data_IF_331131247626
#
_entry.id   IF_331131247626
#
_cell.length_a   1.000
_cell.length_b   1.000
_cell.length_c   1.000
_cell.angle_alpha   90.00
_cell.angle_beta   90.00
_cell.angle_gamma   90.00
#
_symmetry.space_group_name_H-M   'P 1'
#
loop_
_entity.id
_entity.type
_entity.pdbx_description
1 polymer ?
#
# COMPACT_ATOMS: atom_id res chain seq x y z
N UNK A 1 -37.56 16.93 10.28
CA UNK A 1 -35.99 16.76 9.96
C UNK A 1 -35.83 15.52 11.15
N UNK A 2 -35.70 13.49 10.43
CA UNK A 2 -35.85 12.46 10.76
C UNK A 2 -34.02 12.21 11.13
N UNK A 3 -33.97 11.74 12.55
CA UNK A 3 -33.09 11.35 13.15
C UNK A 3 -32.88 10.11 12.56
N UNK A 4 -31.31 9.58 11.89
CA UNK A 4 -31.27 8.57 11.71
C UNK A 4 -30.94 7.58 12.86
N UNK A 5 -31.87 6.58 12.74
CA UNK A 5 -31.75 5.58 14.09
C UNK A 5 -30.97 4.39 13.83
N UNK A 6 -29.70 5.06 14.50
CA UNK A 6 -28.88 3.93 14.15
C UNK A 6 -28.96 2.90 15.50
N UNK A 7 -29.37 1.55 14.66
CA UNK A 7 -29.23 0.09 15.96
C UNK A 7 -27.93 0.32 16.54
N UNK A 8 -27.97 0.60 17.77
CA UNK A 8 -26.80 0.06 18.39
C UNK A 8 -25.94 -1.01 18.87
N UNK A 9 -27.33 -1.84 18.97
CA UNK A 9 -27.21 -3.67 19.21
C UNK A 9 -25.62 -4.13 17.63
N UNK A 10 -25.71 -3.25 16.69
CA UNK A 10 -25.18 -3.73 15.27
C UNK A 10 -23.58 -2.62 15.16
N UNK A 11 -23.41 -1.57 15.91
CA UNK A 11 -22.98 -1.01 15.95
C UNK A 11 -21.34 -1.17 15.31
N UNK A 12 -20.01 -0.89 14.29
CA UNK A 12 -18.31 -1.56 14.15
C UNK A 12 -18.12 -0.70 15.14
N UNK A 13 -16.88 -1.01 15.92
CA UNK A 13 -16.35 0.14 16.11
C UNK A 13 -14.96 0.27 15.56
N UNK A 14 -14.16 1.25 15.33
CA UNK A 14 -12.88 1.56 14.80
C UNK A 14 -12.11 1.50 15.61
N UNK A 15 -10.95 0.76 15.86
CA UNK A 15 -10.55 0.38 17.21
C UNK A 15 -8.82 0.65 16.69
N UNK A 16 -8.78 1.15 15.45
CA UNK A 16 -7.29 1.05 14.91
C UNK A 16 -7.17 1.36 13.64
N UNK A 17 -6.26 2.24 13.68
CA UNK A 17 -5.96 2.49 12.41
C UNK A 17 -4.25 2.75 11.69
N UNK A 18 -4.08 2.41 10.31
CA UNK A 18 -2.69 3.08 10.01
C UNK A 18 -2.79 3.30 8.62
N UNK A 19 -2.36 3.72 7.81
CA UNK A 19 -2.17 4.46 6.99
C UNK A 19 -0.21 4.86 6.21
N UNK A 20 -0.65 5.10 4.98
CA UNK A 20 0.67 5.66 4.23
C UNK A 20 0.83 6.18 2.57
N UNK A 21 0.12 7.33 3.31
CA UNK A 21 -0.35 8.03 2.16
C UNK A 21 0.99 9.15 1.11
N UNK A 22 1.06 9.36 0.27
CA UNK A 22 2.78 10.04 -0.42
C UNK A 22 2.88 11.11 0.72
N UNK A 23 3.80 12.04 -0.04
CA UNK A 23 4.29 12.92 0.98
C UNK A 23 5.13 12.91 2.13
N UNK A 24 5.82 11.65 2.28
CA UNK A 24 6.51 11.40 3.51
C UNK A 24 5.49 11.12 4.89
N UNK A 25 4.44 10.83 4.96
CA UNK A 25 3.64 10.57 5.99
C UNK A 25 3.45 9.33 6.48
N UNK A 26 3.96 9.13 7.23
CA UNK A 26 3.84 7.89 8.05
C UNK A 26 3.38 7.17 9.27
N UNK A 27 1.67 7.80 9.27
CA UNK A 27 0.88 7.46 9.85
C UNK A 27 -0.51 8.30 10.28
N UNK A 28 -1.23 8.22 11.03
CA UNK A 28 -2.79 8.59 10.64
C UNK A 28 -2.80 10.41 11.50
N UNK A 29 -1.71 10.18 12.48
CA UNK A 29 -1.24 12.01 13.15
C UNK A 29 -1.04 12.56 12.47
N UNK A 30 0.36 12.18 11.52
CA UNK A 30 1.43 12.41 10.31
C UNK A 30 0.16 13.46 8.97
N UNK A 31 -0.88 12.69 8.84
CA UNK A 31 -2.17 12.87 8.08
C UNK A 31 -2.74 13.84 8.16
N UNK A 32 -2.86 13.49 9.35
CA UNK A 32 -3.95 14.71 10.10
C UNK A 32 -3.57 15.81 9.69
N UNK A 33 -2.19 15.76 10.54
CA UNK A 33 -1.34 17.18 10.16
C UNK A 33 -1.04 17.69 8.88
N UNK A 34 -1.02 16.90 8.35
CA UNK A 34 -0.88 17.41 6.45
C UNK A 34 -2.27 18.23 6.12
N UNK A 35 -3.24 17.17 6.58
CA UNK A 35 -4.86 17.73 6.02
C UNK A 35 -5.26 19.14 6.74
N UNK A 36 -4.57 19.28 7.86
CA UNK A 36 -4.66 20.69 8.97
C UNK A 36 -3.90 21.93 8.21
N UNK A 37 -2.55 21.23 7.87
CA UNK A 37 -1.92 22.55 7.26
C UNK A 37 -2.23 22.44 5.55
N UNK A 38 -3.02 21.88 4.85
CA UNK A 38 -3.72 22.50 3.55
C UNK A 38 -2.24 21.68 2.85
N UNK A 39 -1.72 20.74 3.09
CA UNK A 39 -0.27 20.19 2.08
C UNK A 39 -0.55 19.76 0.66
N UNK A 40 -0.18 20.19 -0.40
CA UNK A 40 -0.49 19.16 -1.65
C UNK A 40 0.52 18.20 -1.34
N UNK A 41 0.27 17.08 -1.18
CA UNK A 41 1.11 15.71 -1.41
C UNK A 41 1.49 15.12 -3.23
N UNK A 42 0.90 16.05 -3.95
CA UNK A 42 1.18 15.55 -5.42
C UNK A 42 2.65 15.61 -5.95
N UNK A 43 3.58 14.99 -6.05
CA UNK A 43 4.81 15.13 -6.39
C UNK A 43 5.01 15.13 -7.71
N UNK A 44 6.04 14.75 -8.05
CA UNK A 44 6.43 13.78 -9.58
C UNK A 44 6.91 11.80 -9.47
N UNK A 45 6.59 11.50 -10.97
CA UNK A 45 6.66 10.45 -10.49
C UNK A 45 8.33 9.79 -10.09
N UNK A 46 8.80 8.65 -9.50
CA UNK A 46 9.82 8.48 -9.13
C UNK A 46 10.29 8.02 -10.49
N UNK A 47 11.66 9.03 -10.49
CA UNK A 47 12.81 8.34 -11.94
C UNK A 47 13.51 7.03 -11.55
N UNK A 48 13.36 6.50 -10.37
CA UNK A 48 14.32 5.37 -10.44
C UNK A 48 12.94 4.18 -10.98
N UNK A 49 11.57 4.90 -11.09
CA UNK A 49 10.83 3.20 -11.52
C UNK A 49 10.32 3.37 -12.96
N UNK A 50 10.26 4.99 -12.91
CA UNK A 50 10.21 5.45 -14.80
C UNK A 50 10.75 6.39 -15.28
N UNK A 51 10.59 5.61 -16.22
CA UNK A 51 11.72 6.61 -17.43
C UNK A 51 10.57 8.12 -18.32
N UNK A 52 10.90 8.84 -17.42
CA UNK A 52 10.11 10.20 -17.56
C UNK A 52 10.33 10.51 -18.98
N UNK A 53 11.54 11.05 -19.01
CA UNK A 53 11.59 11.34 -20.89
C UNK A 53 10.94 10.36 -22.36
N UNK A 54 11.18 8.82 -21.86
CA UNK A 54 10.77 8.05 -22.51
C UNK A 54 9.13 8.32 -22.71
N UNK A 55 8.36 8.23 -21.83
CA UNK A 55 7.12 8.11 -21.34
C UNK A 55 6.12 8.94 -20.86
N UNK A 56 6.81 10.25 -21.33
CA UNK A 56 5.74 11.51 -21.35
C UNK A 56 6.15 12.42 -22.31
N UNK A 57 5.26 12.52 -22.95
CA UNK A 57 5.12 13.98 -23.64
C UNK A 57 3.74 15.01 -23.52
N UNK A 58 4.20 15.85 -22.43
CA UNK A 58 3.07 17.12 -22.04
C UNK A 58 2.66 18.03 -23.48
N UNK A 59 3.03 17.84 -24.32
CA UNK A 59 2.79 18.92 -25.76
C UNK A 59 1.81 17.92 -26.17
N UNK A 60 2.41 16.59 -26.82
CA UNK A 60 1.24 15.97 -28.20
C UNK A 60 1.72 14.85 -27.99
N UNK A 61 0.85 13.90 -26.33
CA UNK A 61 1.36 12.64 -26.08
C UNK A 61 1.20 11.78 -26.86
N UNK A 62 1.50 10.65 -27.50
CA UNK A 62 1.82 9.77 -28.28
C UNK A 62 0.76 8.42 -27.67
N UNK A 63 0.08 7.41 -28.26
CA UNK A 63 -0.05 6.10 -27.54
C UNK A 63 1.09 5.51 -26.93
N UNK A 64 0.83 5.40 -25.53
CA UNK A 64 2.24 4.55 -24.81
C UNK A 64 2.66 6.18 -23.87
N UNK A 65 2.50 6.76 -23.81
CA UNK A 65 2.86 8.15 -23.50
C UNK A 65 2.17 8.97 -22.49
N UNK A 66 2.79 9.41 -21.12
CA UNK A 66 1.95 9.77 -20.24
C UNK A 66 1.60 11.55 -20.81
N UNK A 67 0.90 12.07 -20.28
CA UNK A 67 0.86 13.79 -20.78
C UNK A 67 1.20 14.67 -19.45
N UNK A 68 1.46 13.74 -18.53
CA UNK A 68 1.86 14.36 -17.18
C UNK A 68 2.88 13.31 -16.32
N UNK A 69 3.79 13.84 -15.35
CA UNK A 69 4.18 13.48 -14.35
C UNK A 69 4.02 13.22 -12.98
N UNK A 70 2.99 14.01 -12.62
CA UNK A 70 2.38 14.37 -11.72
C UNK A 70 1.46 13.39 -10.98
N UNK A 71 1.71 13.25 -9.70
CA UNK A 71 0.95 11.87 -9.21
C UNK A 71 1.28 11.83 -7.80
N UNK A 72 0.21 10.67 -6.83
CA UNK A 72 0.59 10.59 -5.29
C UNK A 72 1.32 9.22 -5.40
N UNK A 73 2.26 9.24 -4.97
CA UNK A 73 3.85 8.27 -4.86
C UNK A 73 3.84 8.22 -3.66
N UNK A 74 3.95 6.98 -2.66
CA UNK A 74 4.36 6.55 -1.58
C UNK A 74 6.02 6.59 -1.79
N UNK A 75 6.53 7.36 -0.63
CA UNK A 75 7.99 7.53 -0.76
C UNK A 75 8.34 6.16 -0.22
N UNK A 76 8.62 5.40 0.02
CA UNK A 76 9.28 4.17 0.24
C UNK A 76 8.55 2.70 -0.13
N UNK A 77 8.13 2.41 -1.12
CA UNK A 77 7.39 1.36 -2.23
C UNK A 77 8.74 0.18 -1.96
N UNK A 78 9.92 0.30 -2.01
CA UNK A 78 10.59 -1.01 -1.69
C UNK A 78 10.81 -1.27 -0.42
N UNK A 79 11.36 -0.42 0.54
CA UNK A 79 11.03 -0.98 1.87
C UNK A 79 10.38 -1.80 2.26
N UNK A 80 10.74 -3.14 3.38
CA UNK A 80 9.75 -3.91 3.81
C UNK A 80 10.82 -4.73 4.93
N UNK A 81 10.04 -4.52 6.19
CA UNK A 81 10.60 -5.10 7.05
C UNK A 81 10.25 -6.50 7.46
N UNK A 82 10.88 -7.49 6.50
CA UNK A 82 10.82 -8.83 5.99
C UNK A 82 10.78 -9.70 7.66
N UNK A 83 11.43 -9.40 8.52
CA UNK A 83 11.89 -9.84 9.92
C UNK A 83 10.90 -9.99 11.06
N UNK A 84 9.97 -8.25 10.91
CA UNK A 84 9.19 -8.32 11.53
C UNK A 84 7.55 -8.80 11.33
N UNK A 85 7.84 -8.83 9.91
CA UNK A 85 6.46 -9.79 9.07
C UNK A 85 6.41 -11.38 9.31
N UNK A 86 7.87 -12.03 10.11
CA UNK A 86 8.17 -13.39 9.81
C UNK A 86 8.51 -14.10 8.84
N UNK A 87 9.15 -13.36 7.78
CA UNK A 87 8.99 -13.61 6.45
C UNK A 87 10.41 -13.34 6.40
N UNK A 88 10.98 -14.83 5.38
CA UNK A 88 12.50 -14.56 5.15
C UNK A 88 13.26 -13.49 3.58
N UNK A 89 14.06 -13.15 3.80
CA UNK A 89 14.55 -12.04 3.34
C UNK A 89 14.28 -12.45 1.35
N UNK A 90 14.79 -13.46 1.38
CA UNK A 90 14.50 -14.43 0.04
C UNK A 90 13.11 -14.16 -0.57
N UNK A 91 12.21 -14.75 0.39
CA UNK A 91 10.94 -14.11 -0.08
C UNK A 91 10.38 -13.00 -0.25
N UNK A 92 10.77 -12.22 1.05
CA UNK A 92 10.10 -11.08 0.52
C UNK A 92 10.91 -10.15 -0.57
N UNK A 93 12.03 -10.80 -1.21
CA UNK A 93 12.51 -10.50 -2.55
C UNK A 93 11.50 -10.45 -3.52
N UNK A 94 10.71 -11.76 -3.15
CA UNK A 94 10.19 -11.84 -4.34
C UNK A 94 8.18 -11.90 -4.03
N UNK A 95 8.13 -11.04 -3.57
CA UNK A 95 6.62 -10.81 -2.68
C UNK A 95 6.10 -9.50 -3.91
N UNK A 96 4.81 -9.61 -4.02
CA UNK A 96 4.52 -8.33 -4.99
C UNK A 96 4.34 -7.36 -3.87
N UNK A 97 5.23 -6.01 -4.22
CA UNK A 97 4.75 -4.73 -3.65
C UNK A 97 3.76 -4.49 -3.21
N UNK A 98 2.30 -4.79 -3.43
CA UNK A 98 1.24 -4.54 -2.86
C UNK A 98 0.85 -5.26 -1.34
N UNK A 99 0.93 -6.54 -1.43
CA UNK A 99 1.31 -7.43 -0.42
C UNK A 99 2.18 -6.86 1.18
N UNK A 100 3.63 -6.51 0.45
CA UNK A 100 4.40 -5.83 1.46
C UNK A 100 3.61 -4.61 1.95
N UNK A 101 3.55 -3.80 0.98
CA UNK A 101 2.81 -2.29 1.47
C UNK A 101 1.63 -2.43 2.67
N UNK A 102 0.75 -3.51 2.24
CA UNK A 102 -0.65 -4.32 3.10
C UNK A 102 -0.55 -4.57 4.64
N UNK A 103 0.74 -5.46 4.38
CA UNK A 103 1.34 -6.36 5.60
C UNK A 103 1.95 -5.16 6.77
N UNK A 104 2.77 -4.55 6.99
CA UNK A 104 3.15 -3.43 7.68
C UNK A 104 2.15 -2.76 8.20
N UNK A 105 1.40 -1.98 7.71
CA UNK A 105 0.19 -1.19 8.03
C UNK A 105 -0.68 -1.76 8.61
N UNK A 106 -0.69 -2.96 8.13
CA UNK A 106 -1.81 -3.69 8.87
C UNK A 106 -1.51 -4.04 10.20
N UNK A 107 0.07 -4.77 10.64
CA UNK A 107 0.38 -4.46 11.75
C UNK A 107 0.44 -3.26 12.66
N UNK A 108 0.57 -2.34 11.85
CA UNK A 108 0.27 -1.04 13.25
C UNK A 108 -0.60 -0.52 13.54
N UNK A 109 -1.75 -1.10 12.35
CA UNK A 109 -2.94 -0.36 12.80
C UNK A 109 -3.73 -1.72 14.41
N UNK A 110 -3.22 -2.74 14.33
CA UNK A 110 -3.01 -3.61 15.57
C UNK A 110 -2.26 -3.05 16.23
N UNK A 111 -0.87 -2.39 16.25
CA UNK A 111 -0.27 -1.86 17.37
C UNK A 111 -1.53 -0.97 18.24
N UNK A 112 -2.00 -0.01 17.47
CA UNK A 112 -2.53 1.26 17.41
C UNK A 112 -3.93 0.83 18.30
N UNK A 113 -4.35 -0.17 18.00
CA UNK A 113 -5.52 -0.65 18.48
C UNK A 113 -5.18 -1.15 19.91
N UNK A 114 -3.71 -1.32 20.24
CA UNK A 114 -3.66 -2.68 21.52
C UNK A 114 -3.82 -3.73 21.15
N UNK A 115 -3.80 -4.47 20.47
CA UNK A 115 -3.96 -5.93 19.92
C UNK A 115 -2.55 -6.49 19.61
N UNK A 116 -2.44 -7.88 20.38
CA UNK A 116 -1.38 -8.39 19.85
C UNK A 116 -1.80 -9.80 19.10
N UNK A 117 -0.47 -9.54 18.08
CA UNK A 117 -0.62 -10.60 16.81
C UNK A 117 -1.50 -12.03 17.11
N UNK A 118 -0.64 -12.35 18.11
CA UNK A 118 -0.83 -13.80 18.79
C UNK A 118 -2.63 -13.96 19.15
N UNK A 119 -3.10 -13.09 20.11
CA UNK A 119 -3.98 -12.67 20.23
C UNK A 119 -5.49 -13.43 19.54
N UNK A 120 -5.15 -13.32 18.06
CA UNK A 120 -5.91 -13.05 16.80
C UNK A 120 -6.09 -14.72 16.51
N UNK A 121 -4.46 -14.88 16.25
CA UNK A 121 -4.26 -16.68 16.13
C UNK A 121 -5.60 -17.84 16.59
N UNK A 122 -6.28 -17.99 15.65
CA UNK A 122 -7.11 -19.34 16.19
C UNK A 122 -9.20 -18.79 16.20
N UNK A 123 -8.69 -17.43 16.21
CA UNK A 123 -10.31 -16.63 16.32
C UNK A 123 -11.00 -16.12 15.23
N UNK A 124 -12.16 -15.69 15.11
CA UNK A 124 -13.08 -16.17 13.69
C UNK A 124 -12.77 -14.52 13.56
N UNK A 125 -11.43 -14.41 13.34
CA UNK A 125 -10.96 -12.69 12.25
C UNK A 125 -11.07 -12.63 11.18
N UNK A 126 -11.83 -11.85 10.30
CA UNK A 126 -11.63 -11.77 8.87
C UNK A 126 -11.25 -10.40 8.53
N UNK A 127 -10.46 -11.04 7.21
CA UNK A 127 -9.38 -9.80 6.72
C UNK A 127 -9.85 -9.55 5.37
N UNK A 128 -10.59 -8.19 5.39
CA UNK A 128 -11.00 -8.06 3.74
C UNK A 128 -10.43 -7.04 3.01
N UNK A 129 -9.50 -7.18 1.93
CA UNK A 129 -8.80 -6.22 1.33
C UNK A 129 -9.41 -5.86 -0.24
N UNK A 130 -9.72 -4.41 -0.42
CA UNK A 130 -9.12 -3.80 -1.77
C UNK A 130 -7.80 -3.61 -2.17
N UNK A 131 -7.87 -4.60 -3.62
CA UNK A 131 -6.57 -4.37 -3.98
C UNK A 131 -6.67 -5.16 -5.58
N UNK A 132 -5.80 -4.27 -6.92
CA UNK A 132 -6.38 -4.12 -7.66
C UNK A 132 -5.27 -4.39 -8.82
N UNK A 133 -5.26 -5.14 -9.70
CA UNK A 133 -4.18 -4.65 -11.06
C UNK A 133 -3.10 -6.06 -10.96
N UNK A 134 -2.39 -7.10 -11.48
CA UNK A 134 -1.30 -7.45 -11.26
C UNK A 134 -0.47 -7.20 -12.08
N UNK A 135 0.04 -5.74 -12.25
CA UNK A 135 0.98 -5.41 -13.17
C UNK A 135 2.91 -5.71 -12.72
N UNK A 136 2.54 -6.02 -11.57
CA UNK A 136 4.01 -6.76 -10.90
C UNK A 136 4.56 -8.24 -11.49
N UNK A 137 3.45 -9.33 -11.40
CA UNK A 137 3.46 -10.48 -12.09
C UNK A 137 3.59 -10.13 -13.44
N UNK A 138 3.02 -9.34 -14.13
CA UNK A 138 3.22 -8.93 -15.30
C UNK A 138 4.36 -8.68 -16.12
N UNK A 139 5.01 -7.74 -15.26
CA UNK A 139 6.06 -6.84 -15.63
C UNK A 139 7.35 -8.57 -15.35
N UNK A 140 7.40 -9.21 -14.31
CA UNK A 140 7.72 -10.40 -14.01
C UNK A 140 7.86 -11.10 -15.29
N UNK A 141 6.55 -11.78 -15.74
CA UNK A 141 6.53 -13.05 -16.91
C UNK A 141 7.13 -12.14 -17.89
N UNK A 142 7.57 -10.67 -18.27
CA UNK A 142 8.17 -9.92 -18.49
C UNK A 142 9.88 -10.27 -18.96
N UNK A 143 10.44 -10.41 -17.50
CA UNK A 143 11.70 -10.95 -17.50
C UNK A 143 11.53 -12.73 -17.36
N UNK A 144 12.18 -13.31 -18.29
CA UNK A 144 12.11 -15.11 -17.69
C UNK A 144 13.02 -15.30 -17.30
N UNK A 145 13.87 -14.20 -17.22
CA UNK A 145 14.76 -15.15 -15.56
C UNK A 145 14.97 -14.51 -13.94
N UNK A 146 13.29 -14.11 -14.12
CA UNK A 146 12.60 -13.36 -12.60
C UNK A 146 11.64 -15.02 -12.15
N UNK A 147 11.42 -15.92 -12.96
CA UNK A 147 10.45 -17.13 -13.00
C UNK A 147 10.99 -17.58 -11.68
N UNK A 148 9.89 -18.07 -10.35
CA UNK A 148 10.15 -19.06 -9.62
C UNK A 148 8.78 -19.64 -9.11
N UNK A 149 8.98 -20.57 -8.35
CA UNK A 149 7.88 -21.07 -7.59
C UNK A 149 7.10 -20.11 -6.47
N UNK A 150 7.71 -18.97 -5.95
CA UNK A 150 7.36 -17.87 -4.87
C UNK A 150 6.46 -16.94 -5.49
N UNK A 151 6.15 -16.86 -7.03
CA UNK A 151 5.71 -15.87 -7.26
C UNK A 151 4.71 -15.93 -7.76
N UNK A 152 3.50 -16.85 -6.92
CA UNK A 152 2.23 -16.60 -7.36
C UNK A 152 1.50 -17.12 -5.57
N UNK A 153 2.53 -17.74 -4.86
CA UNK A 153 1.91 -17.83 -3.55
C UNK A 153 2.54 -17.05 -2.82
N UNK A 154 3.62 -16.44 -2.42
CA UNK A 154 4.36 -15.76 -1.31
C UNK A 154 4.23 -17.16 -0.32
N UNK A 155 5.12 -17.71 -0.58
CA UNK A 155 5.55 -19.11 0.52
C UNK A 155 6.51 -20.19 -0.48
#
# INVERSE_FOLDING_TARGET
MSRAHWNEDHAVALVGVACRPPGGIDGPDALWQALVDGRDLVGEAPSDRFDLERFTDRELPRPGEGCTTAGGYPDDLASFDAAHSGISPMEAGQMDPQHRLLLEPAAEALDDAGLARESLAGSDTAVFVGISDNAYGGLRMMDPRGIDAYMMSGG
#
